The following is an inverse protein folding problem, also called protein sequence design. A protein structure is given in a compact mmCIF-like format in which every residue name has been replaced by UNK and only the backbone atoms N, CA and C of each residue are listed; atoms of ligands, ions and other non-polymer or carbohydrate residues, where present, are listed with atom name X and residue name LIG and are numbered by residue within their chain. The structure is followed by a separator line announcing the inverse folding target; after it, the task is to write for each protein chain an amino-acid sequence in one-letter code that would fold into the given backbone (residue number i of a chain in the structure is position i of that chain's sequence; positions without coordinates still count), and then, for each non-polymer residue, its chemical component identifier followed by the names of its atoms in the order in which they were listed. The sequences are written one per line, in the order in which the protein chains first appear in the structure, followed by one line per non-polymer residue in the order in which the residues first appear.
data_IF_282728662660
#
_entry.id   IF_282728662660
#
_cell.length_a   1.000
_cell.length_b   1.000
_cell.length_c   1.000
_cell.angle_alpha   90.00
_cell.angle_beta   90.00
_cell.angle_gamma   90.00
#
_symmetry.space_group_name_H-M   'P 1'
#
loop_
_entity.id
_entity.type
_entity.pdbx_description
1 polymer ?
#
# COMPACT_ATOMS: atom_id res chain seq x y z
N UNK A 1 32.65 -9.56 -69.86
CA UNK A 1 32.78 -9.00 -68.56
C UNK A 1 32.18 -9.51 -68.12
N UNK A 2 32.41 -10.41 -66.76
CA UNK A 2 31.79 -11.22 -65.54
C UNK A 2 31.43 -10.75 -64.30
N UNK A 3 30.42 -10.58 -63.80
CA UNK A 3 29.97 -10.08 -62.94
C UNK A 3 29.93 -10.96 -61.39
N UNK A 4 30.48 -11.02 -60.46
CA UNK A 4 30.83 -11.70 -59.29
C UNK A 4 29.34 -11.66 -58.33
N UNK A 5 28.73 -12.64 -58.36
CA UNK A 5 28.05 -13.26 -57.44
C UNK A 5 28.74 -13.24 -55.77
N UNK A 6 28.50 -13.06 -55.14
CA UNK A 6 29.47 -13.07 -53.51
C UNK A 6 28.53 -13.72 -52.84
N UNK A 7 28.82 -15.12 -52.66
CA UNK A 7 28.15 -15.89 -51.42
C UNK A 7 29.01 -16.14 -50.10
N UNK A 8 28.40 -15.03 -49.38
CA UNK A 8 28.64 -15.12 -47.69
C UNK A 8 29.00 -16.04 -47.31
N UNK A 9 29.33 -16.69 -47.13
CA UNK A 9 30.00 -18.38 -45.94
C UNK A 9 30.21 -17.76 -44.42
N UNK A 10 28.79 -18.48 -43.78
CA UNK A 10 28.35 -18.39 -42.26
C UNK A 10 29.98 -19.30 -41.60
N UNK A 11 30.09 -18.20 -40.39
CA UNK A 11 31.15 -18.87 -39.71
C UNK A 11 30.96 -20.35 -39.02
N UNK A 12 31.34 -21.26 -39.12
CA UNK A 12 31.54 -22.73 -38.14
C UNK A 12 32.48 -22.20 -36.57
N UNK A 13 31.42 -21.86 -35.61
CA UNK A 13 31.96 -21.77 -34.56
C UNK A 13 31.99 -23.54 -33.83
N UNK A 14 33.31 -23.55 -34.05
CA UNK A 14 34.09 -25.13 -32.92
C UNK A 14 33.15 -24.85 -31.52
N UNK A 15 32.50 -26.30 -31.25
CA UNK A 15 32.13 -26.26 -29.60
C UNK A 15 33.53 -26.84 -29.15
N UNK A 16 34.21 -25.81 -28.31
CA UNK A 16 35.03 -26.09 -27.04
C UNK A 16 34.53 -26.56 -25.83
N UNK A 17 35.23 -27.85 -25.21
CA UNK A 17 34.52 -28.43 -24.97
C UNK A 17 34.44 -27.66 -23.09
N UNK A 18 33.89 -27.55 -22.62
CA UNK A 18 34.10 -26.95 -21.02
C UNK A 18 33.90 -28.38 -20.23
N UNK A 19 35.53 -27.73 -19.54
CA UNK A 19 36.15 -28.53 -18.61
C UNK A 19 35.06 -28.54 -17.08
N UNK A 20 35.32 -29.82 -16.73
CA UNK A 20 34.29 -29.65 -14.80
C UNK A 20 34.48 -28.88 -14.02
N UNK A 21 33.21 -27.77 -14.24
CA UNK A 21 33.50 -26.69 -13.11
C UNK A 21 33.44 -27.52 -11.56
N UNK A 22 34.53 -27.73 -10.40
CA UNK A 22 34.52 -27.79 -9.53
C UNK A 22 33.30 -27.12 -8.44
N UNK A 23 32.63 -27.38 -7.49
CA UNK A 23 31.64 -27.10 -7.22
C UNK A 23 31.89 -25.83 -6.27
N UNK A 24 30.99 -24.90 -6.38
CA UNK A 24 31.61 -23.14 -5.56
C UNK A 24 30.73 -23.36 -4.25
N UNK A 25 31.57 -23.65 -2.98
CA UNK A 25 31.10 -23.49 -1.77
C UNK A 25 30.87 -22.03 -1.47
N UNK A 26 29.52 -21.44 -1.16
CA UNK A 26 29.12 -20.30 -0.94
C UNK A 26 28.46 -21.02 0.38
N UNK A 27 29.08 -19.30 1.29
CA UNK A 27 28.19 -19.48 2.35
C UNK A 27 27.34 -18.18 2.54
N UNK A 28 25.71 -18.20 2.78
CA UNK A 28 24.64 -17.70 3.05
C UNK A 28 24.59 -17.32 4.62
N UNK A 29 24.41 -16.11 5.18
CA UNK A 29 24.43 -15.93 6.60
C UNK A 29 23.33 -15.12 5.97
N UNK A 30 21.84 -15.55 7.07
CA UNK A 30 20.63 -15.11 7.13
C UNK A 30 21.16 -14.21 7.71
N UNK A 31 20.08 -12.90 7.74
CA UNK A 31 20.11 -11.17 8.17
C UNK A 31 18.65 -11.80 9.51
N UNK A 32 18.98 -10.86 10.62
CA UNK A 32 18.40 -11.29 11.87
C UNK A 32 16.93 -11.48 11.96
N UNK A 33 16.47 -10.76 10.92
CA UNK A 33 14.77 -10.64 11.23
C UNK A 33 14.25 -11.89 10.35
N UNK A 34 14.47 -13.02 9.85
CA UNK A 34 13.94 -13.81 9.07
C UNK A 34 13.10 -14.98 10.52
N UNK A 35 11.96 -14.88 10.65
CA UNK A 35 10.87 -15.82 11.31
C UNK A 35 11.26 -17.46 11.09
N UNK A 36 12.47 -17.88 11.55
CA UNK A 36 12.27 -19.02 11.26
C UNK A 36 13.51 -19.57 12.66
N UNK A 37 12.54 -20.37 13.74
CA UNK A 37 13.71 -20.89 14.45
C UNK A 37 15.13 -21.70 14.49
N UNK A 38 15.65 -21.15 13.21
CA UNK A 38 17.16 -21.36 13.31
C UNK A 38 18.06 -20.63 13.68
N UNK A 39 18.47 -20.87 14.81
CA UNK A 39 19.69 -20.24 15.64
C UNK A 39 20.85 -20.21 14.71
N UNK A 40 21.65 -19.00 14.95
CA UNK A 40 23.21 -18.33 14.51
C UNK A 40 23.68 -19.54 13.95
N UNK A 41 23.59 -20.29 13.11
CA UNK A 41 24.24 -21.64 12.24
C UNK A 41 23.98 -21.53 10.80
N UNK A 42 25.88 -21.16 10.97
CA UNK A 42 26.38 -20.89 9.07
C UNK A 42 26.38 -22.44 8.59
N UNK A 43 25.27 -22.19 7.82
CA UNK A 43 24.61 -23.57 7.17
C UNK A 43 25.37 -23.38 5.93
N UNK A 44 26.53 -24.18 5.54
CA UNK A 44 27.20 -24.49 4.49
C UNK A 44 26.47 -25.46 3.72
N UNK A 45 25.82 -24.42 2.60
CA UNK A 45 24.55 -25.29 1.07
C UNK A 45 25.71 -24.99 0.21
N UNK A 46 25.44 -26.45 -0.41
CA UNK A 46 25.94 -26.68 -2.13
C UNK A 46 25.40 -26.34 -2.83
N UNK A 47 25.52 -25.72 -3.78
CA UNK A 47 24.69 -25.35 -4.66
C UNK A 47 25.41 -26.24 -5.94
N UNK A 48 24.18 -27.38 -6.59
CA UNK A 48 25.06 -27.44 -7.75
C UNK A 48 24.37 -27.15 -9.02
N UNK A 49 25.39 -26.07 -9.44
CA UNK A 49 24.30 -25.33 -11.01
C UNK A 49 24.04 -26.29 -12.01
N UNK A 50 23.88 -27.28 -12.05
CA UNK A 50 22.74 -27.91 -13.72
C UNK A 50 22.68 -26.52 -14.33
N UNK A 51 23.39 -25.88 -15.49
CA UNK A 51 22.80 -25.16 -16.30
C UNK A 51 22.39 -23.86 -15.95
N UNK A 52 23.29 -22.76 -15.98
CA UNK A 52 22.62 -21.63 -16.09
C UNK A 52 22.01 -20.94 -17.18
N UNK A 53 20.73 -20.83 -17.37
CA UNK A 53 19.91 -20.18 -18.59
C UNK A 53 20.00 -18.24 -18.76
N UNK A 54 21.57 -18.41 -19.23
CA UNK A 54 21.02 -16.46 -19.51
C UNK A 54 20.64 -16.03 -20.76
N UNK A 55 19.49 -16.30 -20.66
CA UNK A 55 18.48 -15.41 -21.30
C UNK A 55 17.13 -15.31 -20.86
N UNK A 56 17.57 -14.12 -19.95
CA UNK A 56 16.35 -13.03 -19.66
C UNK A 56 15.95 -11.96 -20.94
N UNK A 57 15.87 -12.93 -22.03
CA UNK A 57 15.64 -12.01 -23.82
C UNK A 57 13.66 -11.70 -23.18
N UNK A 58 14.00 -10.65 -23.21
CA UNK A 58 12.20 -10.12 -23.02
C UNK A 58 11.16 -11.36 -24.08
N UNK A 59 10.76 -12.07 -23.59
CA UNK A 59 9.87 -12.37 -24.62
C UNK A 59 9.09 -11.98 -25.53
N UNK A 60 9.84 -11.63 -26.55
CA UNK A 60 9.38 -11.11 -28.15
C UNK A 60 8.17 -11.32 -28.09
N UNK A 61 7.19 -10.46 -28.27
CA UNK A 61 5.71 -10.96 -27.99
C UNK A 61 5.10 -11.84 -29.37
N UNK A 62 4.69 -12.81 -28.79
CA UNK A 62 3.93 -13.86 -29.62
C UNK A 62 3.29 -14.00 -28.34
N UNK A 63 1.59 -14.71 -29.21
CA UNK A 63 0.70 -14.61 -28.69
C UNK A 63 0.25 -15.99 -27.60
N UNK A 64 1.24 -16.46 -27.01
CA UNK A 64 0.86 -17.63 -26.53
C UNK A 64 1.63 -17.82 -25.40
N UNK A 65 1.17 -17.13 -24.19
CA UNK A 65 1.67 -17.42 -23.02
C UNK A 65 0.94 -17.02 -21.63
N UNK A 66 0.49 -18.20 -21.35
CA UNK A 66 -0.12 -17.95 -20.24
C UNK A 66 -1.71 -18.66 -19.66
N UNK A 67 -1.73 -19.95 -18.97
CA UNK A 67 -3.10 -19.93 -18.96
C UNK A 67 -3.94 -19.74 -17.27
N UNK A 68 -3.55 -18.22 -17.27
CA UNK A 68 -3.95 -17.28 -16.33
C UNK A 68 -3.68 -15.57 -16.35
N UNK A 69 -4.16 -15.61 -17.85
CA UNK A 69 -4.11 -14.59 -18.83
C UNK A 69 -5.44 -14.53 -19.30
N UNK A 70 -6.49 -12.98 -18.44
CA UNK A 70 -7.71 -12.64 -19.11
C UNK A 70 -7.52 -12.86 -20.87
N UNK A 71 -7.86 -13.70 -21.33
CA UNK A 71 -8.08 -13.60 -22.77
C UNK A 71 -8.05 -12.14 -23.29
N UNK A 72 -6.79 -11.74 -23.76
CA UNK A 72 -6.49 -10.35 -24.63
C UNK A 72 -6.90 -10.56 -25.84
N UNK A 73 -7.82 -10.56 -26.85
CA UNK A 73 -7.73 -10.29 -28.19
C UNK A 73 -7.01 -9.13 -28.99
N UNK A 74 -6.19 -8.66 -28.52
CA UNK A 74 -5.36 -7.96 -29.07
C UNK A 74 -4.43 -6.89 -28.05
N UNK A 75 -2.86 -6.78 -28.63
CA UNK A 75 -2.25 -6.11 -28.22
C UNK A 75 -2.70 -4.43 -27.57
N UNK A 76 -3.56 -3.88 -28.45
CA UNK A 76 -4.19 -2.92 -28.32
C UNK A 76 -5.09 -2.62 -26.77
N UNK A 77 -6.26 -4.28 -27.28
CA UNK A 77 -6.95 -4.17 -25.96
C UNK A 77 -6.28 -4.01 -24.48
N UNK A 78 -5.46 -4.91 -24.54
CA UNK A 78 -4.83 -4.95 -23.42
C UNK A 78 -3.98 -3.35 -23.07
N UNK A 79 -3.34 -2.93 -23.68
CA UNK A 79 -2.74 -1.07 -23.50
C UNK A 79 -4.09 -0.78 -23.18
N UNK A 80 -5.22 -0.74 -23.68
CA UNK A 80 -6.49 0.32 -23.38
C UNK A 80 -6.94 -0.18 -21.82
N UNK A 81 -6.85 -1.42 -21.14
CA UNK A 81 -7.34 -2.00 -20.14
C UNK A 81 -6.34 -1.59 -18.98
N UNK A 82 -5.20 -1.73 -19.67
CA UNK A 82 -3.63 -0.92 -18.71
C UNK A 82 -3.34 0.23 -18.38
N UNK A 83 -3.98 0.86 -19.25
CA UNK A 83 -4.52 2.81 -19.35
C UNK A 83 -5.60 2.74 -18.49
N UNK A 84 -6.62 2.09 -18.58
CA UNK A 84 -7.92 2.43 -17.88
C UNK A 84 -7.49 2.12 -16.19
N UNK A 85 -7.18 0.94 -16.00
CA UNK A 85 -6.84 0.09 -14.78
C UNK A 85 -5.29 1.56 -13.76
N UNK A 86 -4.69 1.90 -14.60
CA UNK A 86 -3.95 2.84 -13.67
C UNK A 86 -4.31 4.29 -13.86
N UNK A 87 -5.27 4.92 -14.88
CA UNK A 87 -6.42 5.74 -14.71
C UNK A 87 -7.23 5.84 -13.27
N UNK A 88 -7.65 4.65 -12.90
CA UNK A 88 -8.55 3.84 -12.14
C UNK A 88 -7.92 4.22 -10.85
N UNK A 89 -6.08 3.97 -10.63
CA UNK A 89 -5.88 3.48 -9.29
C UNK A 89 -4.94 4.95 -9.42
N UNK A 90 -4.81 6.19 -10.52
CA UNK A 90 -4.24 7.06 -9.98
C UNK A 90 -5.62 8.06 -9.51
N UNK A 91 -6.96 8.05 -9.91
CA UNK A 91 -7.98 8.60 -9.70
C UNK A 91 -8.41 8.22 -8.08
N UNK A 92 -8.17 7.09 -7.78
CA UNK A 92 -8.55 6.48 -6.07
C UNK A 92 -7.42 7.15 -5.20
N UNK A 93 -6.27 7.54 -5.90
CA UNK A 93 -5.27 7.70 -5.24
C UNK A 93 -4.93 9.51 -4.66
N UNK A 94 -5.68 9.72 -5.75
CA UNK A 94 -6.11 11.42 -5.76
C UNK A 94 -7.13 11.72 -4.42
N UNK A 95 -8.57 10.82 -5.07
CA UNK A 95 -9.35 10.99 -3.72
C UNK A 95 -9.07 10.61 -2.62
N UNK A 96 -7.96 9.58 -2.47
CA UNK A 96 -7.78 9.00 -0.72
C UNK A 96 -7.22 10.13 -0.19
N UNK A 97 -6.01 10.87 -1.67
CA UNK A 97 -5.13 12.08 -0.54
C UNK A 97 -5.99 12.84 -0.15
N UNK A 98 -6.92 13.65 -1.20
CA UNK A 98 -7.82 14.79 -0.96
C UNK A 98 -8.69 14.71 0.28
N UNK A 99 -9.57 13.34 0.66
CA UNK A 99 -9.82 12.41 2.16
C UNK A 99 -8.76 12.70 3.21
N UNK A 100 -7.80 12.73 3.20
CA UNK A 100 -6.89 12.49 4.18
C UNK A 100 -6.46 14.56 4.56
N UNK A 101 -6.97 14.92 3.58
CA UNK A 101 -6.10 16.65 3.57
C UNK A 101 -7.03 17.46 4.11
N UNK A 102 -8.50 17.18 4.33
CA UNK A 102 -9.95 17.05 4.56
C UNK A 102 -9.79 16.73 6.09
N UNK A 103 -9.99 15.42 6.59
CA UNK A 103 -9.86 15.23 8.01
C UNK A 103 -8.75 15.56 8.61
N UNK A 104 -7.27 15.97 7.57
CA UNK A 104 -6.11 16.76 8.66
C UNK A 104 -6.81 18.26 9.28
N UNK A 105 -7.28 18.73 8.40
CA UNK A 105 -7.72 20.21 8.32
C UNK A 105 -8.85 20.45 9.19
N UNK A 106 -9.45 19.43 8.93
CA UNK A 106 -10.81 19.58 10.19
C UNK A 106 -10.71 19.12 11.48
N UNK A 107 -9.65 18.21 11.60
CA UNK A 107 -9.04 18.24 12.98
C UNK A 107 -8.42 19.58 13.40
N UNK A 108 -7.09 20.11 12.33
CA UNK A 108 -6.70 21.06 12.97
C UNK A 108 -7.27 22.27 13.29
N UNK A 109 -8.93 22.24 12.76
CA UNK A 109 -9.50 23.71 13.15
C UNK A 109 -10.33 23.22 14.00
N UNK A 110 -10.59 22.15 14.57
CA UNK A 110 -11.45 22.04 15.77
C UNK A 110 -10.63 21.06 17.10
N UNK A 111 -9.81 21.50 17.35
CA UNK A 111 -8.97 20.53 18.61
C UNK A 111 -9.85 20.56 19.77
N UNK A 112 -10.32 18.86 19.79
CA UNK A 112 -11.06 18.09 20.90
C UNK A 112 -10.21 17.14 21.67
N UNK A 113 -10.16 17.26 22.86
CA UNK A 113 -9.74 16.29 23.44
C UNK A 113 -10.46 15.01 23.45
N UNK A 114 -9.83 13.63 23.30
CA UNK A 114 -10.46 12.69 23.03
C UNK A 114 -10.39 11.78 24.58
N UNK A 115 -11.24 11.19 24.86
CA UNK A 115 -11.70 10.28 25.64
C UNK A 115 -9.94 9.16 25.44
N UNK A 116 -9.34 9.04 26.51
CA UNK A 116 -8.84 7.52 26.81
C UNK A 116 -9.37 6.03 26.15
N UNK A 117 -10.81 6.54 27.22
CA UNK A 117 -11.09 4.75 26.66
C UNK A 117 -12.05 4.56 25.15
N UNK A 118 -11.73 5.72 24.58
CA UNK A 118 -12.17 5.43 23.13
C UNK A 118 -10.79 5.33 22.58
N UNK A 119 -10.10 5.88 22.93
CA UNK A 119 -8.88 5.21 22.48
C UNK A 119 -8.22 4.05 22.43
N UNK A 120 -8.32 3.59 23.48
CA UNK A 120 -8.05 1.86 23.98
C UNK A 120 -8.91 1.06 23.05
N UNK A 121 -10.02 1.42 22.71
CA UNK A 121 -11.36 0.50 21.83
C UNK A 121 -10.39 0.39 20.10
N UNK A 122 -10.00 1.86 19.78
CA UNK A 122 -9.15 1.68 18.57
C UNK A 122 -8.14 1.00 18.67
N UNK A 123 -7.31 1.02 19.74
CA UNK A 123 -6.11 -0.03 19.91
C UNK A 123 -6.65 -1.37 19.72
N UNK A 124 -7.69 -1.41 20.56
CA UNK A 124 -8.29 -2.95 20.56
C UNK A 124 -8.30 -3.58 19.30
N UNK A 125 -9.47 -2.75 18.33
CA UNK A 125 -9.49 -2.71 16.71
C UNK A 125 -8.29 -3.27 16.28
N UNK A 126 -7.09 -2.60 16.12
CA UNK A 126 -6.07 -2.42 15.62
C UNK A 126 -5.24 -3.80 15.79
N UNK A 127 -5.47 -4.57 16.88
CA UNK A 127 -5.10 -5.84 17.68
C UNK A 127 -6.18 -6.95 17.05
N UNK A 128 -7.45 -6.77 16.92
CA UNK A 128 -7.96 -7.51 16.15
C UNK A 128 -8.26 -7.71 14.56
N UNK A 129 -7.67 -6.63 14.04
CA UNK A 129 -7.14 -6.60 12.59
C UNK A 129 -6.49 -6.90 12.88
N UNK A 130 -5.03 -7.40 12.97
CA UNK A 130 -4.03 -8.05 13.18
C UNK A 130 -4.49 -9.92 13.25
N UNK A 131 -5.08 -9.80 14.39
CA UNK A 131 -5.15 -11.24 14.45
C UNK A 131 -6.12 -11.75 12.73
N UNK A 132 -6.78 -11.19 13.12
CA UNK A 132 -7.95 -11.26 11.71
C UNK A 132 -7.34 -11.38 10.25
N UNK A 133 -6.01 -10.71 9.73
CA UNK A 133 -5.09 -11.32 9.46
C UNK A 133 -3.96 -12.51 8.96
N UNK A 134 -3.66 -12.92 10.51
CA UNK A 134 -3.14 -13.95 11.00
C UNK A 134 -3.78 -15.32 11.22
N UNK A 135 -4.89 -15.53 10.24
CA UNK A 135 -5.73 -16.35 11.14
C UNK A 135 -5.80 -16.14 12.28
N UNK A 136 -6.95 -15.69 12.88
CA UNK A 136 -7.66 -15.39 14.36
C UNK A 136 -6.03 -15.54 15.06
N UNK A 137 -5.12 -15.69 14.69
CA UNK A 137 -3.87 -15.60 15.94
C UNK A 137 -3.60 -14.82 15.82
N UNK A 138 -2.59 -14.27 16.89
CA UNK A 138 -1.14 -13.07 17.60
C UNK A 138 0.20 -13.90 16.88
N UNK A 139 0.86 -13.50 16.19
CA UNK A 139 2.11 -13.98 15.76
C UNK A 139 2.82 -14.25 17.51
N UNK A 140 3.95 -15.68 17.61
CA UNK A 140 4.08 -15.84 18.61
C UNK A 140 4.88 -14.73 19.24
N UNK A 141 6.19 -13.76 18.48
CA UNK A 141 6.43 -12.85 18.40
C UNK A 141 5.48 -11.53 18.93
N UNK A 142 4.57 -11.31 18.87
CA UNK A 142 3.87 -10.20 18.93
C UNK A 142 4.07 -9.48 20.32
N UNK A 143 4.73 -7.91 20.48
CA UNK A 143 4.42 -7.38 22.61
C UNK A 143 3.05 -6.66 21.63
N UNK A 144 2.00 -6.96 22.71
CA UNK A 144 1.03 -6.19 22.68
C UNK A 144 1.33 -4.74 23.07
N UNK A 145 2.10 -4.52 24.18
CA UNK A 145 2.02 -3.21 24.69
C UNK A 145 3.43 -2.09 23.78
N UNK A 146 4.32 -2.78 22.91
CA UNK A 146 5.08 -2.21 21.85
C UNK A 146 4.31 -1.45 21.05
N UNK A 147 3.51 -2.21 20.52
CA UNK A 147 2.37 -2.40 19.19
C UNK A 147 1.26 -1.44 20.13
N UNK A 148 0.55 -1.14 20.93
CA UNK A 148 0.18 -0.01 21.41
C UNK A 148 0.38 1.37 21.98
N UNK A 149 1.41 1.60 22.21
CA UNK A 149 2.43 2.72 22.43
C UNK A 149 2.63 3.27 20.86
N UNK A 150 3.22 2.19 20.04
CA UNK A 150 3.48 2.84 18.96
C UNK A 150 2.27 3.19 18.05
N UNK A 151 1.55 2.86 18.33
CA UNK A 151 -0.33 3.10 17.49
C UNK A 151 -0.95 4.11 18.29
N UNK A 152 -0.71 4.58 19.12
CA UNK A 152 -1.62 5.21 20.17
C UNK A 152 -1.70 6.46 19.66
N UNK A 153 -0.64 6.97 18.91
CA UNK A 153 -0.80 8.51 18.22
C UNK A 153 -2.17 7.87 17.23
N UNK A 154 -1.76 7.04 16.45
CA UNK A 154 -2.69 7.05 15.13
C UNK A 154 -4.11 6.44 15.80
N UNK A 155 -4.05 5.88 16.59
CA UNK A 155 -5.67 5.45 17.43
C UNK A 155 -6.10 7.06 17.77
N UNK A 156 -5.44 7.59 18.42
CA UNK A 156 -6.25 9.13 18.88
C UNK A 156 -6.64 10.16 17.56
N UNK A 157 -5.43 9.62 16.47
CA UNK A 157 -6.02 10.68 15.29
C UNK A 157 -7.68 10.14 15.16
N UNK A 158 -7.67 8.51 14.51
CA UNK A 158 -8.84 7.83 14.27
C UNK A 158 -9.82 8.27 15.44
N UNK A 159 -9.77 8.27 16.42
CA UNK A 159 -10.84 8.39 17.54
C UNK A 159 -10.96 10.11 17.31
N UNK A 160 -10.64 10.66 16.84
CA UNK A 160 -10.72 12.14 16.98
C UNK A 160 -12.22 12.32 15.65
N UNK A 161 -10.99 11.68 14.63
CA UNK A 161 -11.78 12.07 13.40
C UNK A 161 -13.32 11.37 13.88
N UNK A 162 -13.59 10.37 14.23
CA UNK A 162 -15.02 9.47 14.56
C UNK A 162 -15.75 10.28 15.42
N UNK A 163 -15.39 11.00 16.27
CA UNK A 163 -16.25 11.93 16.78
C UNK A 163 -16.45 13.33 16.05
N UNK A 164 -15.59 13.84 15.17
CA UNK A 164 -15.66 14.99 14.17
C UNK A 164 -17.10 14.21 13.40
N UNK A 165 -16.78 13.27 12.60
CA UNK A 165 -17.68 12.71 11.71
C UNK A 165 -18.93 12.51 12.82
N UNK A 166 -18.98 12.12 13.23
CA UNK A 166 -20.54 11.67 14.09
C UNK A 166 -20.96 13.09 14.44
N UNK A 167 -20.21 14.45 14.78
CA UNK A 167 -20.84 15.67 14.88
C UNK A 167 -21.20 16.35 13.55
N UNK A 168 -20.34 16.26 12.27
CA UNK A 168 -20.60 16.32 10.88
C UNK A 168 -22.20 15.73 10.25
N UNK A 169 -22.43 14.74 10.69
CA UNK A 169 -23.47 13.45 10.36
C UNK A 169 -24.51 14.36 11.33
N UNK A 170 -24.59 14.60 12.63
CA UNK A 170 -25.69 15.57 13.08
C UNK A 170 -25.92 16.51 13.04
N UNK A 171 -24.79 17.19 12.76
CA UNK A 171 -25.32 18.63 12.29
C UNK A 171 -26.38 19.25 10.71
N UNK A 172 -25.63 18.07 9.75
CA UNK A 172 -26.21 18.26 8.40
C UNK A 172 -27.54 17.16 8.74
N UNK A 173 -27.66 16.48 9.28
CA UNK A 173 -29.09 15.32 9.28
C UNK A 173 -28.63 14.13 8.40
N UNK A 174 -27.39 14.07 8.48
CA UNK A 174 -26.91 12.83 7.12
C UNK A 174 -27.46 10.99 7.85
N UNK A 175 -28.23 10.98 6.61
CA UNK A 175 -28.58 9.47 6.73
C UNK A 175 -28.25 8.46 5.67
N UNK A 176 -27.65 7.35 5.49
CA UNK A 176 -28.08 6.50 4.75
C UNK A 176 -29.34 6.38 3.75
N UNK A 177 -29.53 6.77 3.16
CA UNK A 177 -31.22 6.76 2.38
C UNK A 177 -31.25 5.42 1.69
N UNK A 178 -32.29 4.55 1.08
CA UNK A 178 -32.70 3.56 0.28
C UNK A 178 -31.81 3.38 -1.51
N UNK A 179 -31.94 4.72 -2.09
CA UNK A 179 -31.64 5.52 -2.89
C UNK A 179 -30.04 5.19 -2.83
N UNK A 180 -29.63 5.65 -1.61
CA UNK A 180 -28.18 5.90 -1.73
C UNK A 180 -27.31 4.24 -1.84
N UNK A 181 -28.16 3.28 -0.58
CA UNK A 181 -27.64 1.98 -0.51
C UNK A 181 -27.97 1.22 -2.21
N UNK A 182 -28.79 1.51 -2.80
CA UNK A 182 -29.02 1.10 -4.63
C UNK A 182 -28.19 1.47 -5.49
N UNK A 183 -27.78 2.82 -5.32
CA UNK A 183 -26.56 3.40 -5.87
C UNK A 183 -24.67 2.66 -5.75
N UNK A 184 -25.00 2.30 -4.35
CA UNK A 184 -23.66 1.94 -3.95
C UNK A 184 -23.36 0.11 -4.55
N UNK A 185 -25.04 -0.32 -4.25
CA UNK A 185 -24.65 -1.97 -5.35
C UNK A 185 -24.85 -1.74 -6.56
N UNK A 186 -25.22 -0.82 -7.10
CA UNK A 186 -25.10 -0.86 -8.43
C UNK A 186 -23.17 -0.37 -8.97
N UNK A 187 -22.91 0.56 -8.05
CA UNK A 187 -21.09 0.85 -8.33
C UNK A 187 -20.52 -0.69 -7.96
N UNK A 188 -20.84 -1.18 -7.28
CA UNK A 188 -20.19 -2.49 -6.57
C UNK A 188 -20.42 -3.72 -8.08
N UNK A 189 -21.56 -3.72 -8.37
CA UNK A 189 -21.94 -5.00 -9.41
C UNK A 189 -21.52 -4.39 -10.73
N UNK A 190 -21.27 -3.19 -10.99
CA UNK A 190 -20.39 -2.95 -12.20
C UNK A 190 -18.65 -2.79 -11.83
N UNK A 191 -17.97 -2.58 -10.71
CA UNK A 191 -16.98 -3.82 -10.95
C UNK A 191 -17.19 -5.02 -10.27
N UNK A 192 -18.01 -5.82 -10.50
CA UNK A 192 -17.91 -7.29 -10.36
C UNK A 192 -19.07 -7.80 -11.70
N UNK A 193 -18.60 -8.13 -12.31
CA UNK A 193 -19.39 -8.64 -13.94
C UNK A 193 -20.24 -10.08 -12.91
N UNK A 194 -19.79 -10.56 -12.60
CA UNK A 194 -20.28 -11.98 -11.90
C UNK A 194 -21.97 -12.05 -11.19
N UNK A 195 -21.99 -10.70 -10.43
CA UNK A 195 -22.81 -10.42 -9.65
C UNK A 195 -23.77 -9.15 -10.37
N UNK A 196 -25.44 -9.45 -10.01
CA UNK A 196 -26.00 -8.47 -10.50
C UNK A 196 -27.05 -7.54 -9.11
N UNK A 197 -26.67 -6.21 -9.38
CA UNK A 197 -27.23 -5.55 -8.43
C UNK A 197 -28.19 -6.32 -6.87
N UNK A 198 -29.21 -6.19 -7.82
CA UNK A 198 -30.57 -7.09 -6.76
C UNK A 198 -29.58 -8.32 -6.21
N UNK A 199 -28.70 -9.35 -6.63
CA UNK A 199 -28.26 -10.64 -6.43
C UNK A 199 -27.49 -10.19 -5.01
N UNK A 200 -26.59 -9.03 -5.37
CA UNK A 200 -25.72 -8.54 -4.33
C UNK A 200 -26.72 -7.72 -2.96
N UNK A 201 -27.49 -6.58 -3.21
CA UNK A 201 -28.78 -6.62 -2.43
C UNK A 201 -29.29 -7.42 -1.77
N UNK A 202 -30.03 -8.88 -2.06
CA UNK A 202 -30.53 -9.68 -1.11
C UNK A 202 -29.70 -10.75 -0.47
N UNK A 203 -28.56 -10.28 -1.09
CA UNK A 203 -27.24 -11.41 -0.02
C UNK A 203 -26.75 -10.16 1.40
N UNK A 204 -26.68 -9.20 1.37
CA UNK A 204 -26.31 -8.15 2.33
C UNK A 204 -27.35 -8.14 3.45
N UNK A 205 -28.87 -7.89 2.61
CA UNK A 205 -30.21 -7.77 3.10
C UNK A 205 -30.34 -9.28 4.14
N UNK A 206 -29.55 -10.57 4.13
CA UNK A 206 -29.75 -11.45 4.38
C UNK A 206 -28.85 -11.56 6.02
N UNK A 207 -27.84 -10.73 5.76
CA UNK A 207 -27.06 -10.28 6.98
C UNK A 207 -26.82 -8.75 7.43
N UNK A 208 -27.65 -9.05 9.13
CA UNK A 208 -27.47 -7.48 9.16
C UNK A 208 -26.70 -6.41 9.67
N UNK A 209 -25.16 -7.46 10.25
CA UNK A 209 -23.94 -7.02 10.37
C UNK A 209 -23.46 -6.52 9.16
N UNK A 210 -23.59 -7.35 8.03
CA UNK A 210 -22.95 -7.02 6.63
C UNK A 210 -23.90 -5.37 6.26
N UNK A 211 -24.99 -5.68 6.04
CA UNK A 211 -25.83 -4.10 6.10
C UNK A 211 -25.66 -2.63 6.79
N UNK A 212 -25.33 -3.27 7.80
CA UNK A 212 -24.87 -1.82 8.61
C UNK A 212 -23.18 -1.53 8.41
N UNK A 213 -22.60 -2.11 7.87
CA UNK A 213 -21.60 -1.90 7.11
C UNK A 213 -21.38 -1.17 5.88
N UNK A 214 -22.44 -1.24 5.51
CA UNK A 214 -22.87 -0.79 4.18
C UNK A 214 -23.45 0.69 4.07
N UNK A 215 -24.25 0.48 5.33
CA UNK A 215 -24.92 1.83 5.61
C UNK A 215 -23.78 2.72 6.02
N UNK A 216 -23.15 2.62 6.78
CA UNK A 216 -21.88 3.07 7.61
C UNK A 216 -20.92 3.49 6.22
N UNK A 217 -20.60 2.99 5.46
CA UNK A 217 -19.86 3.21 4.53
C UNK A 217 -20.43 4.46 3.41
N UNK A 218 -21.79 4.20 3.16
CA UNK A 218 -22.45 4.95 2.39
C UNK A 218 -22.55 6.13 2.87
N UNK A 219 -22.72 6.23 4.68
CA UNK A 219 -22.66 7.97 5.31
C UNK A 219 -21.49 8.31 5.32
N UNK A 220 -20.14 7.39 5.42
CA UNK A 220 -19.07 7.91 5.22
C UNK A 220 -18.67 8.75 3.63
N UNK A 221 -18.99 7.82 2.55
CA UNK A 221 -19.26 8.70 1.29
C UNK A 221 -19.85 10.25 1.35
N UNK A 222 -20.98 10.02 1.92
CA UNK A 222 -21.61 11.74 2.28
C UNK A 222 -21.07 12.94 2.72
N UNK A 223 -20.90 12.29 4.29
CA UNK A 223 -19.92 13.47 4.93
C UNK A 223 -18.70 13.66 4.23
N UNK A 224 -18.01 13.11 3.29
CA UNK A 224 -16.86 13.77 2.33
C UNK A 224 -17.42 14.39 1.29
N UNK A 225 -18.25 13.76 0.40
CA UNK A 225 -18.92 14.72 -0.57
C UNK A 225 -19.41 16.21 0.10
N UNK A 226 -19.90 16.14 1.56
CA UNK A 226 -20.71 17.36 1.94
C UNK A 226 -19.47 17.81 2.12
N UNK A 227 -18.60 18.00 3.00
CA UNK A 227 -17.04 18.12 3.32
C UNK A 227 -16.43 18.78 2.27
N UNK A 228 -16.36 18.01 0.62
CA UNK A 228 -15.72 18.73 -0.30
C UNK A 228 -16.64 20.05 -1.01
N UNK A 229 -17.71 19.53 -0.91
CA UNK A 229 -19.14 21.41 -1.45
C UNK A 229 -18.68 22.30 -0.58
N UNK A 230 -18.14 22.38 1.11
CA UNK A 230 -17.72 23.43 1.78
C UNK A 230 -16.14 24.23 1.73
N UNK A 231 -15.33 23.19 1.69
CA UNK A 231 -14.15 23.21 1.15
C UNK A 231 -13.93 23.34 -0.27
N UNK A 232 -12.81 25.00 -0.36
CA UNK A 232 -12.38 25.33 -1.07
C UNK A 232 -11.34 24.32 -1.96
N UNK A 233 -11.72 23.29 -2.79
CA UNK A 233 -10.63 22.68 -3.47
C UNK A 233 -9.83 23.37 -4.51
N UNK A 234 -8.63 23.55 -4.58
CA UNK A 234 -7.60 23.98 -5.58
C UNK A 234 -7.06 22.89 -6.09
N UNK A 235 -7.45 22.21 -7.58
CA UNK A 235 -6.92 21.42 -8.27
C UNK A 235 -5.90 22.27 -8.29
N UNK A 236 -4.72 21.30 -8.75
CA UNK A 236 -2.81 21.73 -8.57
C UNK A 236 -2.72 20.37 -9.80
N UNK A 237 -1.43 20.96 -10.59
CA UNK A 237 -0.92 19.96 -11.61
C UNK A 237 0.02 19.35 -10.85
N UNK A 238 -0.27 17.65 -11.00
CA UNK A 238 0.73 17.10 -10.63
C UNK A 238 1.85 17.22 -10.10
N UNK A 239 2.89 18.29 -11.12
CA UNK A 239 4.11 18.35 -10.31
C UNK A 239 4.56 19.34 -9.72
N UNK A 240 3.60 20.26 -9.42
CA UNK A 240 3.51 21.23 -8.91
C UNK A 240 3.09 21.03 -7.19
N UNK A 241 2.01 19.75 -6.89
CA UNK A 241 1.90 19.02 -6.04
C UNK A 241 2.89 18.18 -5.22
N UNK A 242 3.84 17.55 -6.28
CA UNK A 242 4.58 17.04 -5.45
C UNK A 242 6.23 17.41 -4.90
N UNK A 243 6.23 18.98 -6.03
CA UNK A 243 7.36 19.89 -5.15
C UNK A 243 6.79 20.15 -4.18
N UNK A 244 5.16 20.59 -3.64
CA UNK A 244 4.85 21.26 -2.42
C UNK A 244 5.04 19.92 -1.24
N UNK A 245 4.72 19.19 -1.42
CA UNK A 245 4.81 17.62 -0.31
C UNK A 245 6.22 17.23 -0.08
N UNK A 246 7.46 17.81 -1.13
CA UNK A 246 8.68 17.34 -1.11
C UNK A 246 9.00 18.65 -0.16
N UNK A 247 8.57 19.76 0.01
CA UNK A 247 8.67 21.12 0.74
C UNK A 247 8.11 21.08 1.81
N UNK A 248 7.18 20.33 1.96
CA UNK A 248 6.34 19.88 3.43
C UNK A 248 7.10 18.96 3.90
N UNK A 249 7.71 17.92 3.66
CA UNK A 249 8.54 16.93 4.34
C UNK A 249 10.15 17.07 4.71
N UNK A 250 10.85 18.05 4.75
CA UNK A 250 11.87 18.61 5.52
C UNK A 250 12.00 18.80 7.00
N UNK A 251 10.39 18.85 7.54
CA UNK A 251 10.15 19.40 9.09
C UNK A 251 9.85 18.39 10.04
N UNK A 252 9.13 17.42 9.71
CA UNK A 252 9.17 16.23 10.50
C UNK A 252 10.30 14.74 10.76
N UNK A 253 11.12 14.72 9.86
CA UNK A 253 12.26 13.78 9.86
C UNK A 253 13.39 14.44 11.20
N UNK A 254 13.55 15.75 11.18
CA UNK A 254 14.76 16.28 11.55
C UNK A 254 14.02 16.58 13.54
N UNK A 255 12.96 15.95 13.92
CA UNK A 255 12.84 16.07 15.29
C UNK A 255 12.77 15.12 15.96
N UNK A 256 12.51 13.61 15.14
CA UNK A 256 12.85 12.30 15.85
C UNK A 256 14.41 11.64 16.09
N UNK A 257 15.08 12.20 15.27
CA UNK A 257 17.05 11.90 14.99
C UNK A 257 17.45 12.07 16.32
N UNK A 258 17.15 13.17 17.07
CA UNK A 258 18.22 13.61 17.86
C UNK A 258 18.45 13.80 19.32
N UNK A 259 17.14 12.43 19.87
CA UNK A 259 17.24 12.32 21.20
C UNK A 259 17.85 10.42 21.63
N UNK A 260 18.86 9.97 20.44
CA UNK A 260 19.66 8.61 20.99
C UNK A 260 20.96 8.98 20.62
N UNK A 261 21.77 9.67 20.87
CA UNK A 261 23.20 9.95 20.59
C UNK A 261 24.34 10.83 21.79
N UNK A 262 24.15 10.65 23.13
CA UNK A 262 25.65 10.57 23.73
C UNK A 262 25.81 10.70 25.46
N UNK A 263 26.03 9.46 25.73
CA UNK A 263 26.39 9.37 26.66
C UNK A 263 27.61 8.85 26.24
N UNK A 264 28.83 9.29 27.30
CA UNK A 264 29.91 8.98 27.36
C UNK A 264 30.57 9.88 26.67
N UNK A 265 32.08 10.29 26.52
CA UNK A 265 32.88 10.40 28.16
C UNK A 265 34.18 11.95 27.43
N UNK A 266 34.19 12.29 28.86
CA UNK A 266 35.76 13.37 29.35
C UNK A 266 36.09 14.43 28.82
N UNK A 267 35.82 15.86 29.38
CA UNK A 267 36.63 17.01 29.59
C UNK A 267 37.33 17.67 28.64
N UNK A 268 37.05 18.93 28.48
CA UNK A 268 38.22 20.12 28.98
C UNK A 268 37.66 21.44 28.44
N UNK A 269 37.07 22.28 29.73
CA UNK A 269 37.84 23.98 29.81
C UNK A 269 37.39 24.85 27.97
N UNK A 270 36.72 25.99 28.38
CA UNK A 270 36.98 27.63 28.06
C UNK A 270 36.23 28.05 26.48
N UNK A 271 35.88 29.02 26.49
CA UNK A 271 34.32 28.96 25.93
C UNK A 271 34.08 30.09 24.67
N UNK A 272 33.10 30.01 24.29
CA UNK A 272 32.47 30.64 23.63
C UNK A 272 32.79 31.87 22.66
N UNK A 273 32.67 31.97 21.09
CA UNK A 273 32.35 32.88 20.17
C UNK A 273 31.60 32.33 19.08
N UNK A 274 30.59 32.78 18.83
CA UNK A 274 28.97 33.22 18.20
C UNK A 274 29.84 33.80 16.87
N UNK A 275 29.93 33.26 15.78
CA UNK A 275 29.55 33.79 14.11
C UNK A 275 29.33 32.97 13.60
#
# INVERSE_FOLDING_TARGET
MRSRSFFWTAPRWRATRCSKSSGTRSSVRAPANRCSSASRTRARRTAGMRAARRTRTASRRSSKTSKNAIEFDSVENFRTQIRERLGEAAQQRADEALQREIVQRMRELHPAPVPPDVVEKFLDSFIEDVKRRNDDELPDDFDENVFREKNRSEAREQAHWMLLRDKVVDTYDLKATDEDLEAFFEKQAARTPELEADQLKRFYESQDEAMDQVRQQVLSEKVFDTLEEQFQINEKDREAFEQELKARQPAAASAEGAASAEADDASDDEPLIVT
#
